data_IF_636921704312
#
_entry.id   IF_636921704312
#
_cell.length_a   1.000
_cell.length_b   1.000
_cell.length_c   1.000
_cell.angle_alpha   90.00
_cell.angle_beta   90.00
_cell.angle_gamma   90.00
#
_symmetry.space_group_name_H-M   'P 1'
#
loop_
_entity.id
_entity.type
_entity.pdbx_description
1 polymer ?
#
# COMPACT_ATOMS: atom_id res chain seq x y z
N UNK A 1 -11.52 -27.80 27.25
CA UNK A 1 -10.34 -26.77 27.51
C UNK A 1 -11.02 -25.63 27.38
N UNK A 2 -12.20 -25.01 26.63
CA UNK A 2 -12.94 -23.41 27.13
C UNK A 2 -13.18 -23.81 27.94
N UNK A 3 -13.74 -24.29 28.88
CA UNK A 3 -14.53 -24.29 30.57
C UNK A 3 -13.56 -24.65 31.27
N UNK A 4 -11.98 -24.75 30.62
CA UNK A 4 -10.88 -24.50 32.02
C UNK A 4 -10.36 -23.10 32.08
N UNK A 5 -10.02 -22.18 30.81
CA UNK A 5 -9.74 -20.79 30.54
C UNK A 5 -11.20 -20.11 31.26
N UNK A 6 -12.44 -20.44 31.25
CA UNK A 6 -13.47 -19.32 32.07
C UNK A 6 -13.52 -19.57 33.56
N UNK A 7 -12.96 -20.35 33.95
CA UNK A 7 -12.92 -20.98 35.17
C UNK A 7 -11.62 -20.78 36.25
N UNK A 8 -10.46 -20.78 35.45
CA UNK A 8 -9.61 -20.53 36.30
C UNK A 8 -8.51 -19.15 35.25
N UNK A 9 -8.94 -18.73 34.57
CA UNK A 9 -8.28 -17.24 34.46
C UNK A 9 -9.31 -15.99 33.97
N UNK A 10 -10.34 -16.12 34.54
CA UNK A 10 -11.29 -15.43 34.39
C UNK A 10 -11.05 -13.67 34.46
N UNK A 11 -9.94 -13.55 34.85
CA UNK A 11 -8.80 -11.90 34.86
C UNK A 11 -8.55 -11.47 33.80
N UNK A 12 -7.89 -12.41 32.63
CA UNK A 12 -7.80 -12.88 31.59
C UNK A 12 -8.83 -12.45 30.29
N UNK A 13 -9.51 -12.70 30.58
CA UNK A 13 -10.83 -12.62 29.37
C UNK A 13 -11.01 -11.12 29.72
N UNK A 14 -10.72 -10.56 28.72
CA UNK A 14 -11.29 -9.06 28.45
C UNK A 14 -12.41 -9.55 27.78
N UNK A 15 -13.52 -8.85 27.68
CA UNK A 15 -14.20 -8.74 26.33
C UNK A 15 -13.96 -8.01 25.54
N UNK A 16 -13.98 -8.90 24.04
CA UNK A 16 -14.07 -7.72 23.00
C UNK A 16 -14.93 -6.73 22.66
N UNK A 17 -14.91 -5.65 23.36
CA UNK A 17 -15.64 -4.46 23.39
C UNK A 17 -15.59 -4.45 21.82
N UNK A 18 -16.59 -4.57 21.08
CA UNK A 18 -17.21 -4.83 19.57
C UNK A 18 -17.28 -2.81 19.89
N UNK A 19 -16.22 -2.06 19.32
CA UNK A 19 -16.86 -0.78 19.06
C UNK A 19 -18.14 -0.55 17.91
N UNK A 20 -18.85 -0.25 18.90
CA UNK A 20 -20.60 0.10 18.30
C UNK A 20 -20.06 1.48 18.29
N UNK A 21 -20.72 2.14 17.13
CA UNK A 21 -20.33 3.18 16.59
C UNK A 21 -20.70 4.09 17.31
N UNK A 22 -21.46 4.10 18.43
CA UNK A 22 -21.48 5.27 20.02
C UNK A 22 -20.56 5.76 20.38
N UNK A 23 -19.14 4.49 20.60
CA UNK A 23 -18.29 5.24 21.43
C UNK A 23 -17.32 6.73 20.79
N UNK A 24 -17.47 6.53 19.29
CA UNK A 24 -16.74 7.84 18.48
C UNK A 24 -17.32 9.27 18.95
N UNK A 25 -17.98 9.27 19.57
CA UNK A 25 -18.96 11.29 20.07
C UNK A 25 -18.15 11.57 20.78
N UNK A 26 -17.36 10.84 21.88
CA UNK A 26 -16.45 11.67 23.56
C UNK A 26 -15.22 11.44 23.16
N UNK A 27 -14.77 11.76 22.64
CA UNK A 27 -13.34 11.97 22.46
C UNK A 27 -13.20 13.20 22.43
N UNK A 28 -13.47 13.86 23.46
CA UNK A 28 -12.89 14.87 24.48
C UNK A 28 -11.79 15.33 24.10
N UNK A 29 -11.08 15.99 23.38
CA UNK A 29 -9.69 16.56 22.91
C UNK A 29 -9.25 17.50 24.00
N UNK A 30 -8.89 16.56 25.59
CA UNK A 30 -8.33 17.43 26.21
C UNK A 30 -6.77 18.18 25.63
N UNK A 31 -7.39 19.47 25.79
CA UNK A 31 -6.34 20.28 25.72
C UNK A 31 -5.21 20.47 26.58
N UNK A 32 -4.20 19.25 26.70
CA UNK A 32 -3.56 18.80 27.63
C UNK A 32 -2.28 19.86 28.09
N UNK A 33 -2.10 20.77 27.14
CA UNK A 33 -1.13 22.18 27.31
C UNK A 33 -1.54 23.32 26.80
N UNK A 34 -1.19 24.38 27.75
CA UNK A 34 -1.79 25.68 27.01
C UNK A 34 -0.82 25.79 25.57
N UNK A 35 -1.33 27.44 24.85
CA UNK A 35 -1.06 27.54 23.60
C UNK A 35 0.12 27.85 24.13
N UNK A 36 1.28 27.68 23.21
CA UNK A 36 2.57 28.09 22.81
C UNK A 36 2.44 28.21 21.02
N UNK A 37 3.35 29.16 20.62
CA UNK A 37 3.62 28.82 19.29
C UNK A 37 4.45 27.32 18.76
N UNK A 38 5.21 27.09 19.70
CA UNK A 38 5.96 26.10 19.92
C UNK A 38 5.34 24.31 19.58
N UNK A 39 4.17 24.41 20.14
CA UNK A 39 3.15 22.81 20.68
C UNK A 39 1.93 23.46 19.55
N UNK A 40 1.59 24.57 19.47
CA UNK A 40 0.55 24.75 17.74
C UNK A 40 1.57 24.10 16.95
N UNK A 41 2.93 24.40 16.83
CA UNK A 41 3.52 24.20 15.42
C UNK A 41 4.24 22.76 15.24
N UNK A 42 4.17 22.01 16.60
CA UNK A 42 4.52 20.76 16.54
C UNK A 42 2.77 19.63 16.14
N UNK A 43 2.28 20.24 16.44
CA UNK A 43 0.80 19.59 16.38
C UNK A 43 0.11 20.12 14.79
N UNK A 44 0.85 20.76 14.42
CA UNK A 44 0.45 21.26 12.63
C UNK A 44 1.94 20.53 12.09
N UNK A 45 2.84 20.10 12.74
CA UNK A 45 4.33 19.55 11.89
C UNK A 45 3.21 17.79 11.82
N UNK A 46 2.67 17.72 13.01
CA UNK A 46 2.05 15.81 13.24
C UNK A 46 0.78 15.95 12.30
N UNK A 47 0.04 17.05 11.81
CA UNK A 47 -0.88 16.97 11.32
C UNK A 47 -0.74 17.04 9.82
N UNK A 48 0.46 17.84 9.35
CA UNK A 48 0.97 17.45 7.55
C UNK A 48 1.77 16.21 7.58
N UNK A 49 2.57 15.52 8.68
CA UNK A 49 2.65 14.65 8.03
C UNK A 49 2.25 13.26 8.43
N UNK A 50 0.76 13.32 9.12
CA UNK A 50 0.27 12.21 9.10
C UNK A 50 -1.15 12.21 8.10
N UNK A 51 -1.40 13.16 7.62
CA UNK A 51 -2.33 13.32 6.17
C UNK A 51 -1.69 13.78 4.99
N UNK A 52 -0.38 13.64 5.03
CA UNK A 52 0.39 13.36 4.14
C UNK A 52 0.19 14.97 3.22
N UNK A 53 0.01 15.87 4.18
CA UNK A 53 -0.43 17.32 3.18
C UNK A 53 0.86 17.25 2.14
N UNK A 54 0.87 18.62 1.19
CA UNK A 54 2.06 19.24 0.98
C UNK A 54 2.19 20.37 2.00
N UNK A 55 3.64 20.72 2.06
CA UNK A 55 4.35 21.47 2.86
C UNK A 55 4.02 23.30 2.62
N UNK A 56 3.56 23.44 1.07
CA UNK A 56 3.00 24.67 0.95
C UNK A 56 1.74 24.70 1.18
N UNK A 57 0.88 23.63 2.47
CA UNK A 57 -0.62 24.01 3.00
C UNK A 57 -0.38 25.28 3.66
N UNK A 58 1.04 25.18 4.57
CA UNK A 58 0.88 26.90 5.54
C UNK A 58 1.08 28.46 4.54
N UNK A 59 1.02 28.22 3.58
CA UNK A 59 1.23 29.42 2.71
C UNK A 59 0.01 29.46 1.78
N UNK A 60 -1.31 28.74 2.10
CA UNK A 60 -2.38 28.85 1.73
C UNK A 60 -3.16 30.13 2.48
N UNK A 61 -3.92 30.70 1.40
CA UNK A 61 -4.44 31.82 2.13
C UNK A 61 -5.49 31.83 3.26
N UNK A 62 -6.50 30.77 2.47
CA UNK A 62 -7.49 29.87 3.38
C UNK A 62 -7.39 29.82 4.31
N UNK A 63 -6.40 28.87 4.45
CA UNK A 63 -5.80 27.87 5.64
C UNK A 63 -4.41 28.72 6.71
N UNK A 64 -4.18 30.27 6.17
CA UNK A 64 -3.57 31.20 6.63
C UNK A 64 -4.51 31.95 7.33
N UNK A 65 -5.73 31.97 6.69
CA UNK A 65 -6.95 32.67 7.48
C UNK A 65 -8.00 32.10 8.62
N UNK A 66 -7.62 30.61 8.47
CA UNK A 66 -8.17 29.99 9.38
C UNK A 66 -7.49 29.81 10.93
N UNK A 67 -6.49 29.60 10.18
CA UNK A 67 -5.33 29.96 11.49
C UNK A 67 -5.17 31.02 12.38
N UNK A 68 -5.45 32.25 11.64
CA UNK A 68 -5.79 33.47 12.47
C UNK A 68 -7.03 33.55 12.76
N UNK A 69 -7.95 33.50 12.60
CA UNK A 69 -9.48 33.42 12.93
C UNK A 69 -9.39 32.22 14.75
N UNK A 70 -9.02 30.87 13.99
CA UNK A 70 -8.69 30.78 15.50
C UNK A 70 -7.80 30.91 17.03
N UNK A 71 -6.77 31.48 16.38
CA UNK A 71 -5.83 31.98 17.11
C UNK A 71 -5.06 33.37 16.20
N UNK A 72 -5.10 34.08 16.64
CA UNK A 72 -4.06 35.51 15.97
C UNK A 72 -3.00 35.42 16.47
N UNK A 73 -2.79 34.96 17.60
CA UNK A 73 -0.88 34.79 18.32
C UNK A 73 -0.47 33.99 17.93
N UNK A 74 -1.00 32.86 16.49
CA UNK A 74 -0.28 32.00 15.72
C UNK A 74 0.42 32.31 14.65
N UNK A 75 1.69 32.25 14.98
CA UNK A 75 3.11 32.73 13.87
C UNK A 75 3.13 31.02 12.94
N UNK A 76 2.46 31.01 12.01
CA UNK A 76 2.84 30.49 10.75
C UNK A 76 3.87 30.57 10.28
N UNK A 77 4.81 29.69 9.77
CA UNK A 77 6.49 29.65 9.63
C UNK A 77 6.11 29.45 8.00
N UNK A 78 6.79 29.91 7.19
CA UNK A 78 7.12 29.27 5.42
C UNK A 78 7.15 28.11 5.37
N UNK A 79 6.93 27.49 3.76
CA UNK A 79 6.94 26.27 3.75
C UNK A 79 8.42 25.55 3.75
N UNK A 80 9.47 26.85 3.27
CA UNK A 80 11.46 26.13 3.69
C UNK A 80 11.02 26.01 5.06
N UNK A 81 10.86 27.09 6.40
CA UNK A 81 10.89 26.67 7.51
C UNK A 81 10.37 25.58 8.14
N UNK A 82 9.52 25.15 7.32
CA UNK A 82 8.13 23.98 8.05
C UNK A 82 8.87 22.86 7.18
N UNK A 83 9.20 22.67 6.26
CA UNK A 83 10.00 21.33 5.29
C UNK A 83 11.65 21.57 6.69
N UNK A 84 12.21 22.22 6.54
CA UNK A 84 13.11 22.16 7.48
C UNK A 84 13.12 22.32 9.04
N UNK A 85 11.89 21.90 9.98
CA UNK A 85 11.31 21.49 11.11
C UNK A 85 11.15 20.23 11.23
N UNK A 86 10.23 19.76 9.50
CA UNK A 86 10.27 18.20 9.47
C UNK A 86 11.62 17.37 9.36
N UNK A 87 12.24 18.29 8.44
CA UNK A 87 13.95 17.56 8.50
C UNK A 87 14.73 17.28 9.43
N UNK A 88 14.53 18.54 10.78
CA UNK A 88 15.08 17.85 11.89
C UNK A 88 14.41 16.91 12.71
N UNK A 89 13.09 17.25 12.66
CA UNK A 89 12.21 16.30 13.57
C UNK A 89 12.86 14.90 13.15
N UNK A 90 12.79 14.17 11.70
CA UNK A 90 13.34 12.98 10.95
C UNK A 90 14.86 12.30 11.42
N UNK A 91 15.72 13.15 11.48
CA UNK A 91 17.00 13.77 12.23
C UNK A 91 17.21 13.24 14.01
N UNK A 92 16.20 13.78 14.27
CA UNK A 92 16.16 13.37 15.88
C UNK A 92 15.26 11.62 16.05
N UNK A 93 14.51 11.90 15.80
CA UNK A 93 13.69 10.21 15.47
C UNK A 93 14.65 9.19 14.92
N UNK A 94 15.33 9.75 13.90
CA UNK A 94 16.40 8.74 13.22
C UNK A 94 17.46 8.20 14.35
N UNK A 95 17.99 8.95 15.16
CA UNK A 95 19.28 8.87 16.23
C UNK A 95 18.36 8.07 17.37
N UNK A 96 16.99 8.66 17.86
CA UNK A 96 16.15 7.93 18.80
C UNK A 96 15.85 6.55 18.37
N UNK A 97 15.84 5.62 17.04
CA UNK A 97 15.99 4.48 16.22
C UNK A 97 17.31 3.59 16.22
N UNK A 98 18.37 4.30 16.05
CA UNK A 98 19.53 3.74 15.81
C UNK A 98 19.86 3.38 17.40
N UNK A 99 19.11 4.69 18.66
CA UNK A 99 20.08 4.16 19.82
C UNK A 99 18.92 2.96 20.45
N UNK A 100 17.82 2.81 19.91
CA UNK A 100 16.63 1.29 20.20
C UNK A 100 17.27 0.33 19.92
N UNK A 101 18.14 0.15 18.57
CA UNK A 101 18.45 -0.99 17.77
C UNK A 101 19.75 -1.07 18.40
N UNK A 102 20.58 -0.25 19.20
CA UNK A 102 21.64 -0.70 19.98
C UNK A 102 21.23 -1.59 21.32
N UNK A 103 20.40 -1.71 21.78
CA UNK A 103 19.64 -2.51 22.64
C UNK A 103 19.98 -4.03 22.44
N UNK A 104 20.81 -4.90 23.41
CA UNK A 104 20.58 -6.19 23.12
C UNK A 104 19.17 -7.01 23.76
N UNK A 105 18.18 -6.44 23.84
CA UNK A 105 16.79 -7.06 23.55
C UNK A 105 16.55 -6.73 22.21
N UNK A 106 16.77 -6.59 21.91
CA UNK A 106 16.19 -6.29 19.76
C UNK A 106 16.61 -7.82 19.22
N UNK A 107 15.75 -8.81 19.16
CA UNK A 107 16.84 -9.81 18.21
C UNK A 107 17.38 -9.63 16.63
N UNK A 108 16.78 -11.13 16.27
CA UNK A 108 17.04 -10.64 14.20
C UNK A 108 15.58 -9.64 13.85
N UNK A 109 16.35 -9.27 12.61
CA UNK A 109 15.61 -8.28 11.93
C UNK A 109 14.84 -8.88 10.36
N UNK A 110 14.30 -9.00 9.85
CA UNK A 110 13.50 -9.83 8.21
C UNK A 110 13.73 -8.29 7.67
N UNK A 111 14.17 -7.65 6.92
CA UNK A 111 14.03 -6.56 5.84
C UNK A 111 12.98 -6.93 4.38
N UNK A 112 12.61 -6.22 4.03
CA UNK A 112 11.84 -5.92 2.80
C UNK A 112 12.54 -4.90 1.92
N UNK A 113 12.62 -5.27 0.74
CA UNK A 113 13.56 -4.13 -0.19
C UNK A 113 12.37 -3.80 -1.57
N UNK A 114 12.08 -2.30 -1.50
CA UNK A 114 11.53 -2.43 -3.03
C UNK A 114 12.39 -1.31 -3.53
N UNK A 115 11.97 -1.63 -5.15
CA UNK A 115 13.25 -0.93 -5.90
C UNK A 115 12.85 -0.44 -7.29
N UNK A 116 12.41 0.90 -7.39
CA UNK A 116 11.41 1.77 -8.52
C UNK A 116 12.35 2.60 -9.41
N UNK A 117 12.17 2.75 -10.34
CA UNK A 117 12.01 4.05 -11.00
C UNK A 117 11.44 5.15 -10.93
N UNK A 118 11.71 6.23 -10.04
CA UNK A 118 10.76 7.41 -10.02
C UNK A 118 9.89 7.59 -11.50
N UNK A 119 9.07 8.73 -11.47
CA UNK A 119 8.55 9.65 -12.44
C UNK A 119 9.49 10.28 -13.36
N UNK A 120 10.25 10.90 -12.70
CA UNK A 120 11.15 12.04 -12.78
C UNK A 120 13.06 11.25 -13.16
N UNK A 121 13.28 9.70 -13.11
CA UNK A 121 13.84 9.11 -13.80
C UNK A 121 15.04 8.72 -12.69
N UNK A 122 14.62 9.07 -11.04
CA UNK A 122 15.42 8.49 -10.20
C UNK A 122 15.21 7.10 -10.13
N UNK A 123 16.71 6.27 -9.65
CA UNK A 123 16.28 4.73 -9.33
C UNK A 123 16.18 4.91 -7.50
N UNK A 124 14.75 4.39 -6.72
CA UNK A 124 14.79 4.26 -5.51
C UNK A 124 14.48 3.55 -5.00
N UNK A 125 15.13 3.33 -3.63
CA UNK A 125 15.62 2.04 -3.05
C UNK A 125 14.70 2.21 -1.53
N UNK A 126 13.73 1.69 -1.39
CA UNK A 126 13.38 1.69 0.05
C UNK A 126 13.71 0.16 1.14
N UNK A 127 14.45 0.64 2.12
CA UNK A 127 14.87 -0.60 3.00
C UNK A 127 13.64 -0.48 4.40
N UNK A 128 13.00 -1.55 4.66
CA UNK A 128 12.12 -1.81 5.50
C UNK A 128 12.35 -2.75 6.68
N UNK A 129 12.66 -2.70 7.55
CA UNK A 129 12.91 -4.03 8.34
C UNK A 129 11.67 -3.78 9.62
N UNK A 130 11.44 -5.44 9.73
CA UNK A 130 10.51 -6.04 10.80
C UNK A 130 10.98 -6.44 11.78
N UNK A 131 10.69 -6.43 13.04
CA UNK A 131 10.84 -7.26 13.86
C UNK A 131 10.28 -7.66 15.11
N UNK A 132 10.27 -8.78 15.79
CA UNK A 132 9.05 -9.34 16.91
C UNK A 132 9.67 -8.76 18.54
N UNK A 133 9.69 -7.64 19.05
CA UNK A 133 9.28 -7.73 20.59
C UNK A 133 9.58 -8.49 21.53
N UNK A 134 9.88 -8.54 22.41
CA UNK A 134 9.50 -9.79 23.61
C UNK A 134 8.17 -10.18 23.88
N UNK A 135 7.17 -9.03 23.64
CA UNK A 135 5.57 -8.88 24.14
C UNK A 135 5.31 -9.52 22.86
N UNK A 136 5.90 -9.99 22.04
CA UNK A 136 5.34 -10.60 20.56
C UNK A 136 4.69 -9.59 20.18
N UNK A 137 4.85 -8.44 20.01
CA UNK A 137 4.33 -7.06 19.06
C UNK A 137 5.42 -6.93 17.94
N UNK A 138 4.35 -6.89 16.79
CA UNK A 138 5.57 -7.00 15.57
C UNK A 138 5.33 -5.84 15.17
N UNK A 139 6.89 -5.35 15.05
CA UNK A 139 7.46 -3.77 14.89
C UNK A 139 7.76 -3.57 13.47
N UNK A 140 7.59 -2.43 12.51
CA UNK A 140 8.24 -2.40 11.64
C UNK A 140 9.09 -0.90 11.24
N UNK A 141 9.78 -0.21 10.65
CA UNK A 141 9.97 0.59 10.46
C UNK A 141 10.89 0.73 9.18
N UNK A 142 11.04 1.54 8.00
CA UNK A 142 11.53 2.05 7.08
C UNK A 142 12.71 2.52 7.69
N UNK A 143 13.69 2.44 6.90
CA UNK A 143 14.91 2.85 7.55
C UNK A 143 15.85 3.56 6.33
N UNK A 144 15.77 2.87 5.12
CA UNK A 144 16.18 4.37 4.00
C UNK A 144 15.11 4.14 2.88
N UNK A 145 14.83 5.67 2.28
CA UNK A 145 14.71 5.83 0.89
C UNK A 145 15.89 6.59 0.00
N UNK A 146 16.47 5.75 -0.38
CA UNK A 146 17.30 6.55 -1.11
C UNK A 146 17.59 6.42 -2.75
N UNK A 147 17.97 7.29 -3.17
CA UNK A 147 18.42 7.13 -4.71
C UNK A 147 19.70 6.61 -4.87
N UNK A 148 19.37 5.74 -5.65
CA UNK A 148 20.72 4.48 -6.10
C UNK A 148 21.44 5.30 -7.42
N UNK A 149 22.73 5.47 -6.96
CA UNK A 149 23.42 6.50 -7.69
C UNK A 149 24.28 5.30 -8.32
N UNK A 150 24.53 5.57 -9.73
CA UNK A 150 24.97 4.55 -10.65
C UNK A 150 24.25 3.79 -11.05
N UNK A 151 25.02 2.43 -11.56
CA UNK A 151 23.99 1.57 -12.56
C UNK A 151 23.68 0.69 -11.69
N UNK A 152 22.47 0.14 -11.57
CA UNK A 152 21.56 -0.74 -10.98
C UNK A 152 21.49 -2.35 -11.26
N UNK A 153 23.02 -2.33 -10.69
CA UNK A 153 23.55 -3.50 -10.78
C UNK A 153 23.39 -4.04 -9.91
N UNK A 154 22.72 -5.70 -9.69
CA UNK A 154 22.71 -6.20 -8.27
C UNK A 154 23.45 -6.03 -7.12
N UNK A 155 25.04 -5.54 -7.67
CA UNK A 155 26.51 -5.67 -6.45
C UNK A 155 25.75 -3.65 -5.81
N UNK A 156 25.45 -3.05 -6.82
CA UNK A 156 25.38 -1.60 -6.41
C UNK A 156 23.92 -1.60 -5.60
N UNK A 157 23.21 -2.50 -5.43
CA UNK A 157 22.01 -2.28 -4.67
C UNK A 157 22.43 -2.79 -3.51
N UNK A 158 23.11 -4.27 -3.19
CA UNK A 158 23.89 -5.13 -2.42
C UNK A 158 24.25 -4.04 -0.96
N UNK A 159 25.43 -2.96 -2.28
CA UNK A 159 26.10 -2.15 -1.53
C UNK A 159 25.55 -1.16 -0.47
N UNK A 160 24.42 -0.53 -1.35
CA UNK A 160 23.72 0.70 -0.64
C UNK A 160 22.61 -0.26 -0.14
N UNK A 161 21.92 -1.88 0.01
CA UNK A 161 21.40 -1.99 1.40
C UNK A 161 22.00 -2.17 2.82
N UNK A 162 23.39 -2.74 2.53
CA UNK A 162 24.41 -3.15 3.64
C UNK A 162 24.63 -1.82 4.31
N UNK A 163 24.85 -0.99 3.26
CA UNK A 163 25.35 0.44 4.18
C UNK A 163 24.11 1.20 4.74
N UNK A 164 23.04 0.88 4.68
CA UNK A 164 21.38 1.64 5.45
C UNK A 164 21.92 0.12 6.22
N UNK A 165 21.85 -1.08 6.55
CA UNK A 165 21.58 -1.58 7.66
C UNK A 165 22.57 -1.37 8.91
N UNK A 166 24.21 -0.96 8.02
CA UNK A 166 25.38 -0.57 8.97
C UNK A 166 25.06 0.79 9.66
N UNK A 167 24.15 1.61 8.83
CA UNK A 167 24.20 3.03 9.56
C UNK A 167 22.88 2.86 11.24
N UNK A 168 22.15 1.74 11.36
CA UNK A 168 21.25 1.42 12.01
C UNK A 168 22.20 0.43 12.97
N UNK A 169 23.06 -0.18 12.66
CA UNK A 169 23.78 -1.03 13.80
C UNK A 169 23.20 -2.65 13.20
N UNK A 170 22.59 -2.78 12.14
CA UNK A 170 21.82 -3.97 12.24
C UNK A 170 22.52 -4.80 11.24
N UNK A 171 23.53 -4.49 10.82
CA UNK A 171 24.43 -5.70 9.69
C UNK A 171 24.78 -7.08 9.95
N UNK A 172 24.86 -7.06 11.13
CA UNK A 172 25.02 -8.44 12.10
C UNK A 172 23.31 -8.91 12.46
N UNK A 173 22.69 -8.40 12.35
CA UNK A 173 20.95 -9.25 12.68
C UNK A 173 20.00 -8.94 11.60
N UNK A 174 20.49 -9.20 10.48
CA UNK A 174 20.15 -9.86 9.29
C UNK A 174 19.46 -11.44 9.28
N UNK A 175 18.33 -11.42 9.63
CA UNK A 175 17.25 -13.08 9.62
C UNK A 175 17.08 -13.33 8.37
N UNK A 176 16.47 -12.56 7.07
CA UNK A 176 15.56 -13.00 5.93
C UNK A 176 15.71 -11.52 5.28
N UNK A 177 15.78 -11.58 3.74
CA UNK A 177 15.59 -10.19 3.48
C UNK A 177 14.45 -10.88 1.73
N UNK A 178 13.03 -9.99 1.97
CA UNK A 178 12.40 -10.07 1.27
C UNK A 178 12.22 -8.93 -0.45
N UNK A 179 12.45 -9.48 -1.48
CA UNK A 179 12.76 -8.77 -2.66
C UNK A 179 11.61 -8.92 -3.71
N UNK A 180 11.39 -7.99 -4.39
CA UNK A 180 10.31 -8.34 -5.54
C UNK A 180 10.93 -9.50 -6.67
N UNK A 181 10.10 -9.71 -7.66
CA UNK A 181 11.00 -10.71 -9.00
C UNK A 181 11.76 -10.10 -9.93
N UNK A 182 12.27 -8.89 -9.04
CA UNK A 182 13.33 -8.30 -10.82
C UNK A 182 14.42 -9.74 -10.48
N UNK A 183 15.06 -9.31 -11.87
CA UNK A 183 16.24 -10.45 -12.19
C UNK A 183 17.15 -9.88 -12.09
N UNK A 184 17.69 -8.62 -11.28
CA UNK A 184 18.49 -7.86 -10.49
C UNK A 184 19.01 -8.17 -8.90
N UNK A 185 17.64 -8.76 -8.54
CA UNK A 185 17.97 -9.43 -7.14
C UNK A 185 18.74 -10.59 -7.05
N UNK A 186 18.83 -11.60 -7.86
CA UNK A 186 19.57 -12.59 -7.79
C UNK A 186 20.75 -11.91 -7.61
N UNK A 187 21.52 -11.58 -8.39
CA UNK A 187 22.92 -10.93 -8.25
C UNK A 187 23.89 -10.09 -6.61
N UNK A 188 22.06 -9.13 -6.06
CA UNK A 188 22.03 -8.52 -5.17
C UNK A 188 22.13 -9.42 -3.97
N UNK A 189 21.65 -10.70 -4.12
CA UNK A 189 21.87 -11.81 -2.76
C UNK A 189 22.90 -12.48 -3.36
N UNK A 190 23.22 -12.88 -4.04
CA UNK A 190 24.41 -13.43 -3.90
C UNK A 190 25.95 -12.55 -3.69
N UNK A 191 25.58 -10.94 -3.79
CA UNK A 191 27.00 -10.32 -3.52
C UNK A 191 26.34 -9.95 -1.70
N UNK A 192 25.36 -9.79 -1.65
CA UNK A 192 25.01 -9.67 0.23
C UNK A 192 25.71 -11.03 0.79
N UNK A 193 25.38 -11.97 0.29
CA UNK A 193 25.95 -13.12 1.02
C UNK A 193 27.18 -12.98 1.07
N UNK A 194 27.94 -12.76 -0.41
CA UNK A 194 29.59 -12.29 -0.20
C UNK A 194 29.94 -11.65 0.69
N UNK A 195 29.41 -10.37 1.01
CA UNK A 195 29.79 -8.97 1.63
C UNK A 195 29.74 -9.36 2.96
N UNK A 196 28.78 -10.04 3.50
CA UNK A 196 28.45 -10.50 5.06
C UNK A 196 28.96 -11.77 5.60
N UNK A 197 30.33 -12.16 4.77
CA UNK A 197 30.87 -13.67 5.13
C UNK A 197 31.44 -13.52 5.84
N UNK A 198 31.93 -12.41 6.55
CA UNK A 198 33.12 -12.33 8.01
C UNK A 198 32.11 -11.78 8.75
N UNK A 199 31.02 -11.46 8.53
CA UNK A 199 30.19 -11.02 9.72
C UNK A 199 30.03 -12.05 11.35
N UNK A 200 29.31 -11.66 12.30
CA UNK A 200 29.34 -12.51 13.26
C UNK A 200 27.94 -13.36 12.83
N UNK A 201 27.29 -13.17 12.11
CA UNK A 201 25.89 -13.26 11.46
C UNK A 201 25.93 -13.84 9.68
N UNK A 202 26.65 -14.27 9.45
CA UNK A 202 26.31 -13.87 7.53
C UNK A 202 24.86 -14.13 7.50
N UNK A 203 24.95 -13.60 6.22
CA UNK A 203 23.53 -14.30 5.48
C UNK A 203 23.87 -14.98 4.43
N UNK A 204 22.91 -15.93 4.65
CA UNK A 204 22.76 -16.87 3.55
C UNK A 204 21.65 -17.09 2.43
N UNK A 205 22.48 -17.23 1.14
CA UNK A 205 21.14 -16.93 0.17
C UNK A 205 19.92 -18.18 0.25
N UNK A 206 19.52 -18.58 1.18
CA UNK A 206 18.62 -19.71 1.70
C UNK A 206 17.81 -18.58 2.49
N UNK A 207 18.14 -17.65 3.31
CA UNK A 207 17.43 -16.83 3.92
C UNK A 207 16.74 -15.26 3.03
N UNK A 208 16.91 -15.56 1.48
CA UNK A 208 16.36 -14.27 0.45
C UNK A 208 14.85 -15.37 0.58
N UNK A 209 14.15 -14.59 0.39
CA UNK A 209 12.37 -14.82 0.28
C UNK A 209 12.21 -14.02 -0.89
N UNK A 210 11.44 -14.47 -2.08
CA UNK A 210 10.77 -13.70 -3.05
C UNK A 210 9.51 -13.44 -2.60
N UNK A 211 9.30 -12.33 -2.88
CA UNK A 211 7.38 -11.63 -2.94
C UNK A 211 7.13 -12.11 -4.49
N UNK A 212 6.86 -13.27 -4.07
CA UNK A 212 5.71 -14.28 -5.28
C UNK A 212 4.52 -13.58 -5.47
N UNK A 213 4.31 -12.32 -5.50
CA UNK A 213 3.02 -11.79 -6.02
C UNK A 213 2.57 -12.97 -7.51
N UNK A 214 1.10 -12.92 -7.41
CA UNK A 214 0.45 -13.42 -8.81
C UNK A 214 1.31 -12.54 -9.82
N UNK A 215 1.87 -13.24 -10.95
CA UNK A 215 2.88 -12.29 -11.99
C UNK A 215 2.45 -11.34 -12.71
N UNK A 216 2.92 -10.07 -12.75
CA UNK A 216 2.53 -9.01 -13.29
C UNK A 216 1.82 -9.15 -15.14
N UNK A 217 2.45 -10.61 -15.12
CA UNK A 217 1.86 -11.43 -16.19
C UNK A 217 0.17 -12.00 -16.51
N UNK A 218 -0.25 -11.86 -15.76
CA UNK A 218 -1.57 -12.09 -15.12
C UNK A 218 -2.32 -11.06 -15.85
N UNK A 219 -2.27 -10.11 -15.36
CA UNK A 219 -2.89 -8.34 -16.01
C UNK A 219 -2.30 -8.49 -17.67
N UNK A 220 -1.44 -9.14 -18.26
CA UNK A 220 -0.82 -9.11 -19.40
C UNK A 220 -1.29 -10.08 -20.40
N UNK A 221 -1.17 -11.47 -19.54
CA UNK A 221 -1.68 -12.27 -20.87
C UNK A 221 -3.27 -12.98 -20.72
N UNK A 222 -3.31 -12.48 -21.73
CA UNK A 222 -4.91 -12.72 -22.70
C UNK A 222 -6.21 -11.66 -22.59
N UNK A 223 -6.19 -11.11 -24.01
CA UNK A 223 -7.36 -10.47 -24.29
C UNK A 223 -8.11 -9.44 -23.28
N UNK A 224 -7.86 -9.17 -21.81
CA UNK A 224 -8.33 -7.16 -21.95
C UNK A 224 -8.10 -6.70 -22.62
N UNK A 225 -7.56 -6.50 -23.61
CA UNK A 225 -6.94 -5.84 -24.58
C UNK A 225 -7.97 -4.83 -25.71
N UNK A 226 -9.54 -5.54 -25.67
CA UNK A 226 -10.51 -4.87 -26.37
C UNK A 226 -11.17 -4.09 -25.61
N UNK A 227 -11.56 -4.17 -24.29
CA UNK A 227 -11.77 -2.94 -23.40
C UNK A 227 -11.15 -2.15 -22.84
N UNK A 228 -9.49 -2.25 -22.48
CA UNK A 228 -8.42 -1.61 -22.64
C UNK A 228 -8.59 -0.31 -23.10
N UNK A 229 -8.84 -0.51 -24.79
CA UNK A 229 -8.82 0.42 -25.87
C UNK A 229 -10.38 1.52 -25.83
N UNK A 230 -11.12 1.44 -25.52
CA UNK A 230 -12.54 2.21 -25.35
C UNK A 230 -12.42 3.01 -24.00
N UNK A 231 -12.12 2.58 -23.07
CA UNK A 231 -11.91 3.11 -21.78
C UNK A 231 -10.63 4.00 -21.60
N UNK A 232 -9.95 3.71 -22.02
CA UNK A 232 -8.82 4.37 -22.63
C UNK A 232 -8.58 6.03 -23.24
N UNK A 233 -10.03 5.64 -24.19
CA UNK A 233 -10.21 6.90 -25.05
C UNK A 233 -10.69 8.47 -24.06
N UNK A 234 -11.88 7.58 -23.38
CA UNK A 234 -12.56 8.52 -22.13
C UNK A 234 -11.51 9.37 -21.54
N UNK A 235 -10.33 8.79 -20.58
CA UNK A 235 -9.59 9.16 -20.01
C UNK A 235 -8.54 10.03 -20.90
N UNK A 236 -8.68 10.21 -21.91
CA UNK A 236 -7.66 11.38 -22.34
C UNK A 236 -7.83 12.59 -22.97
N UNK A 237 -9.08 13.09 -22.49
CA UNK A 237 -10.19 14.06 -22.62
C UNK A 237 -10.10 15.25 -20.95
N UNK A 238 -8.90 14.37 -19.93
CA UNK A 238 -8.98 15.41 -18.96
C UNK A 238 -8.50 16.73 -19.17
N UNK A 239 -8.91 18.11 -19.97
CA UNK A 239 -9.08 19.28 -20.03
C UNK A 239 -10.67 19.41 -19.52
N UNK A 240 -11.07 18.91 -19.53
CA UNK A 240 -12.75 19.96 -19.61
C UNK A 240 -13.44 19.57 -18.00
N UNK A 241 -13.54 20.85 -17.65
CA UNK A 241 -14.82 21.15 -16.66
C UNK A 241 -15.95 20.46 -16.81
N UNK A 242 -16.17 19.32 -16.48
CA UNK A 242 -17.49 18.76 -16.46
C UNK A 242 -18.08 19.08 -14.86
N UNK A 243 -18.68 20.77 -14.61
CA UNK A 243 -19.60 20.86 -13.71
C UNK A 243 -21.17 20.08 -13.88
N UNK A 244 -22.02 20.29 -12.91
CA UNK A 244 -22.86 19.75 -12.80
C UNK A 244 -23.34 18.70 -13.26
N UNK A 245 -24.17 17.99 -12.25
CA UNK A 245 -25.72 16.56 -12.29
C UNK A 245 -24.58 15.35 -12.35
N UNK A 246 -24.81 14.57 -12.05
CA UNK A 246 -25.37 13.31 -11.69
C UNK A 246 -24.83 12.51 -10.14
N UNK A 247 -25.85 12.51 -9.10
CA UNK A 247 -25.57 12.05 -8.08
C UNK A 247 -26.86 10.62 -7.55
N UNK A 248 -25.30 10.03 -6.68
CA UNK A 248 -26.50 8.93 -6.19
C UNK A 248 -25.83 7.81 -6.24
N UNK A 249 -25.46 6.93 -5.43
CA UNK A 249 -25.12 6.60 -4.09
C UNK A 249 -24.43 5.28 -3.57
N UNK A 250 -22.99 5.00 -2.79
CA UNK A 250 -22.79 3.62 -2.14
C UNK A 250 -23.61 3.50 -0.56
N UNK A 251 -24.48 2.38 -0.50
CA UNK A 251 -25.15 1.68 0.57
C UNK A 251 -24.65 1.94 2.35
N UNK A 252 -25.12 3.11 2.58
CA UNK A 252 -24.47 2.83 3.50
C UNK A 252 -26.34 3.67 4.21
N UNK A 253 -27.12 2.50 4.54
CA UNK A 253 -28.89 2.81 5.33
C UNK A 253 -28.43 3.84 6.42
N UNK A 254 -28.41 5.53 6.61
CA UNK A 254 -28.50 6.03 7.29
C UNK A 254 -27.38 6.88 7.42
N UNK A 255 -27.36 8.26 6.96
CA UNK A 255 -27.34 9.35 7.20
C UNK A 255 -26.64 10.44 6.42
N UNK A 256 -27.64 11.49 6.14
CA UNK A 256 -27.54 12.05 5.55
C UNK A 256 -25.80 13.62 5.50
N UNK A 257 -25.30 12.96 4.48
CA UNK A 257 -23.69 13.20 4.44
C UNK A 257 -23.75 14.57 3.27
N UNK A 258 -23.57 15.38 3.77
CA UNK A 258 -23.21 16.97 2.79
C UNK A 258 -21.93 16.76 2.32
N UNK A 259 -21.32 16.36 1.99
CA UNK A 259 -20.02 16.15 0.80
C UNK A 259 -20.04 14.84 0.19
N UNK A 260 -21.32 14.61 -0.53
CA UNK A 260 -21.38 13.42 -1.54
C UNK A 260 -20.43 13.90 -2.63
N UNK A 261 -19.11 12.67 -2.38
CA UNK A 261 -17.94 13.12 -3.52
C UNK A 261 -18.26 12.45 -5.42
N UNK A 262 -18.31 13.37 -5.96
CA UNK A 262 -18.29 12.82 -7.46
C UNK A 262 -17.15 11.40 -7.52
N UNK A 263 -17.75 10.48 -7.90
CA UNK A 263 -16.81 9.11 -8.41
C UNK A 263 -16.01 9.48 -9.71
N UNK A 264 -15.06 10.02 -9.85
CA UNK A 264 -14.53 9.81 -10.96
C UNK A 264 -13.88 8.97 -11.35
N UNK A 265 -13.75 7.89 -12.82
CA UNK A 265 -12.75 7.43 -13.34
C UNK A 265 -11.54 6.92 -12.84
N UNK A 266 -10.87 5.40 -12.22
CA UNK A 266 -9.77 5.68 -12.31
C UNK A 266 -8.61 5.36 -13.44
N UNK A 267 -7.41 6.44 -13.33
CA UNK A 267 -6.47 5.62 -14.26
C UNK A 267 -5.86 4.51 -13.69
N UNK A 268 -5.60 3.66 -14.52
CA UNK A 268 -5.10 2.17 -14.64
C UNK A 268 -3.54 2.54 -14.98
N UNK A 269 -2.38 1.77 -13.72
CA UNK A 269 -1.24 2.08 -13.24
C UNK A 269 -0.76 0.39 -13.51
N UNK A 270 -0.38 -0.12 -15.48
CA UNK A 270 0.29 -1.00 -15.54
C UNK A 270 1.38 -1.78 -14.59
N UNK A 271 1.95 -0.92 -14.03
CA UNK A 271 3.01 -1.51 -12.99
C UNK A 271 2.71 -1.13 -11.40
N UNK A 272 1.08 -1.41 -11.21
CA UNK A 272 0.78 -1.92 -10.17
C UNK A 272 -0.27 -2.83 -10.33
N UNK A 273 -0.17 -4.42 -9.99
CA UNK A 273 -1.18 -5.37 -10.63
C UNK A 273 -2.63 -5.51 -10.39
N UNK A 274 -3.13 -5.04 -8.87
CA UNK A 274 -3.96 -4.72 -8.76
C UNK A 274 -4.87 -3.40 -8.89
N UNK A 275 -4.49 -2.22 -9.74
CA UNK A 275 -5.18 -1.12 -10.46
C UNK A 275 -5.97 -1.71 -11.19
N UNK A 276 -6.33 -2.39 -12.19
CA UNK A 276 -7.33 -3.32 -13.01
C UNK A 276 -7.98 -3.28 -13.03
N UNK A 277 -8.12 -4.34 -11.47
CA UNK A 277 -9.33 -4.40 -10.83
C UNK A 277 -10.06 -3.34 -10.26
N UNK A 278 -9.21 -2.29 -9.73
CA UNK A 278 -10.10 -1.05 -8.63
C UNK A 278 -10.57 -0.29 -10.31
N UNK A 279 -10.21 -0.54 -11.10
CA UNK A 279 -10.48 0.64 -12.26
C UNK A 279 -11.96 -0.22 -12.76
N UNK A 280 -11.60 -1.50 -13.28
CA UNK A 280 -13.07 -2.06 -13.45
C UNK A 280 -13.93 -2.28 -12.48
N UNK A 281 -13.65 -2.03 -11.44
CA UNK A 281 -14.98 -2.04 -10.07
C UNK A 281 -15.67 -0.78 -9.94
N UNK A 282 -14.55 0.66 -10.37
CA UNK A 282 -14.80 1.70 -10.15
C UNK A 282 -16.42 1.87 -11.51
N UNK A 283 -15.74 1.56 -12.87
CA UNK A 283 -16.47 1.38 -13.88
C UNK A 283 -17.60 0.75 -13.82
N UNK A 284 -17.77 0.08 -13.45
CA UNK A 284 -19.06 -0.52 -13.03
C UNK A 284 -20.02 0.53 -12.16
N UNK A 285 -19.86 0.47 -10.97
CA UNK A 285 -19.99 1.56 -10.23
C UNK A 285 -20.57 2.72 -10.52
N UNK A 286 -19.68 3.47 -12.06
CA UNK A 286 -20.14 4.55 -12.07
C UNK A 286 -20.76 4.31 -13.71
N UNK A 287 -21.09 3.01 -13.84
CA UNK A 287 -21.61 2.60 -15.10
C UNK A 287 -22.60 3.18 -16.13
N UNK A 288 -23.78 3.95 -15.35
CA UNK A 288 -24.42 4.84 -15.57
C UNK A 288 -23.96 6.27 -16.34
N UNK A 289 -22.69 6.74 -15.41
CA UNK A 289 -22.70 7.81 -16.26
C UNK A 289 -21.38 8.03 -17.15
N UNK A 290 -21.00 6.17 -17.44
CA UNK A 290 -19.81 6.70 -19.01
C UNK A 290 -20.91 5.67 -20.19
N UNK A 291 -22.13 5.59 -19.65
CA UNK A 291 -23.18 5.19 -20.40
C UNK A 291 -23.68 6.80 -21.41
N UNK A 292 -24.12 7.43 -20.23
CA UNK A 292 -24.37 8.53 -20.62
C UNK A 292 -23.15 9.51 -21.25
N UNK A 293 -22.36 9.14 -21.09
CA UNK A 293 -21.06 9.83 -21.70
C UNK A 293 -20.27 9.75 -22.72
N UNK A 294 -20.43 8.41 -22.86
CA UNK A 294 -20.11 7.72 -24.05
C UNK A 294 -21.85 7.68 -25.28
N UNK A 295 -22.53 8.35 -25.33
CA UNK A 295 -23.20 8.91 -25.91
C UNK A 295 -23.26 10.06 -26.61
N UNK A 296 -22.13 10.95 -26.29
CA UNK A 296 -21.74 12.19 -27.04
C UNK A 296 -21.21 12.15 -27.75
N UNK A 297 -21.40 13.05 -28.50
CA UNK A 297 -20.52 12.99 -30.20
C UNK A 297 -18.93 12.74 -30.42
N UNK A 298 -18.56 13.23 -28.73
CA UNK A 298 -17.47 13.35 -29.21
C UNK A 298 -17.00 11.79 -28.37
N UNK A 299 -17.54 11.04 -28.14
CA UNK A 299 -17.17 9.62 -27.84
C UNK A 299 -17.66 8.10 -28.53
N UNK A 300 -18.36 8.79 -29.49
CA UNK A 300 -19.16 7.55 -30.69
C UNK A 300 -18.23 6.81 -30.74
N UNK A 301 -18.43 5.59 -30.31
CA UNK A 301 -17.46 4.85 -31.50
C UNK A 301 -16.95 4.02 -29.64
N UNK A 302 -16.54 4.91 -28.45
CA UNK A 302 -16.41 4.08 -27.36
C UNK A 302 -17.60 3.51 -26.42
N UNK A 303 -18.92 3.70 -26.97
CA UNK A 303 -19.53 2.67 -26.00
C UNK A 303 -19.45 1.55 -25.77
N UNK A 304 -19.64 1.29 -24.73
CA UNK A 304 -20.04 -0.02 -23.71
C UNK A 304 -20.72 -0.93 -23.92
N UNK A 305 -21.19 -1.93 -24.10
CA UNK A 305 -22.28 -2.69 -24.76
C UNK A 305 -22.78 -3.70 -23.66
N UNK A 306 -23.84 -3.71 -23.35
CA UNK A 306 -24.57 -5.12 -22.09
C UNK A 306 -23.65 -6.37 -22.27
N UNK A 307 -22.63 -7.07 -23.59
CA UNK A 307 -22.25 -8.13 -23.12
C UNK A 307 -20.89 -7.91 -22.87
N UNK A 308 -20.09 -6.30 -23.14
CA UNK A 308 -18.68 -6.02 -22.75
C UNK A 308 -19.11 -5.33 -21.65
N UNK A 309 -20.31 -4.99 -20.56
CA UNK A 309 -20.40 -5.05 -19.05
C UNK A 309 -20.48 -6.59 -18.41
N UNK A 310 -21.34 -7.22 -19.01
CA UNK A 310 -21.27 -8.73 -18.53
C UNK A 310 -19.57 -9.13 -18.33
N UNK A 311 -18.64 -9.19 -19.41
CA UNK A 311 -17.31 -9.34 -19.29
C UNK A 311 -16.61 -9.08 -18.64
N UNK A 312 -16.81 -7.61 -17.87
CA UNK A 312 -16.02 -6.61 -16.91
C UNK A 312 -16.45 -6.93 -15.84
N UNK A 313 -17.95 -7.36 -15.29
CA UNK A 313 -18.35 -8.34 -14.09
C UNK A 313 -17.75 -9.53 -14.20
N UNK A 314 -17.59 -10.38 -14.71
CA UNK A 314 -16.96 -11.86 -14.72
C UNK A 314 -15.90 -11.87 -14.61
N UNK A 315 -15.13 -10.19 -14.85
CA UNK A 315 -13.31 -10.11 -14.76
C UNK A 315 -13.13 -9.79 -13.40
N UNK A 316 -14.06 -9.42 -13.00
CA UNK A 316 -13.96 -8.79 -11.60
C UNK A 316 -14.05 -9.78 -10.59
N UNK A 317 -15.05 -10.57 -10.59
CA UNK A 317 -14.95 -12.14 -9.67
C UNK A 317 -13.71 -12.42 -10.18
N UNK A 318 -13.25 -12.97 -11.45
CA UNK A 318 -12.44 -13.53 -11.12
C UNK A 318 -11.28 -13.11 -10.81
N UNK A 319 -10.83 -11.48 -10.38
CA UNK A 319 -9.52 -10.98 -10.41
C UNK A 319 -9.79 -10.48 -8.67
N UNK A 320 -11.06 -11.17 -7.84
CA UNK A 320 -11.29 -10.46 -7.09
C UNK A 320 -10.26 -11.59 -5.12
N UNK A 321 -10.66 -12.39 -5.94
CA UNK A 321 -10.24 -13.49 -5.00
C UNK A 321 -8.12 -13.17 -5.02
N UNK A 322 -7.64 -12.47 -5.85
CA UNK A 322 -6.87 -12.43 -5.94
C UNK A 322 -6.26 -10.97 -5.08
N UNK A 323 -6.87 -10.33 -5.14
CA UNK A 323 -6.57 -9.03 -4.88
C UNK A 323 -7.01 -9.02 -3.47
N UNK A 324 -7.62 -9.82 -2.25
CA UNK A 324 -8.30 -10.11 -1.41
C UNK A 324 -7.39 -10.93 -0.85
N UNK A 325 -6.24 -12.02 -1.40
CA UNK A 325 -5.31 -12.76 -0.36
C UNK A 325 -4.21 -12.16 -0.40
N UNK A 326 -4.10 -10.90 -1.66
CA UNK A 326 -2.70 -10.36 -1.59
C UNK A 326 -2.75 -9.44 -1.06
N UNK A 327 -4.22 -8.37 -0.68
CA UNK A 327 -4.33 -7.15 0.48
C UNK A 327 -4.02 -8.22 2.06
N UNK A 328 -4.29 -9.31 2.11
CA UNK A 328 -3.95 -10.00 3.11
C UNK A 328 -2.54 -10.10 3.67
N UNK A 329 -1.60 -10.86 2.71
CA UNK A 329 -0.06 -10.77 2.44
C UNK A 329 0.78 -9.42 2.47
N UNK A 330 0.47 -8.47 2.27
CA UNK A 330 0.75 -7.31 1.95
C UNK A 330 0.51 -6.35 3.78
N UNK A 331 0.07 -6.98 4.58
CA UNK A 331 -0.33 -6.57 6.20
C UNK A 331 1.13 -6.33 7.05
N UNK A 332 1.35 -5.38 7.73
CA UNK A 332 2.76 -5.71 8.59
C UNK A 332 2.09 -5.96 9.90
N UNK A 333 0.96 -5.53 10.26
CA UNK A 333 0.86 -5.62 11.51
C UNK A 333 0.76 -7.31 12.34
N UNK A 334 0.70 -8.17 11.45
CA UNK A 334 0.72 -9.90 11.81
C UNK A 334 1.23 -10.49 10.79
N UNK A 335 2.07 -11.40 11.25
CA UNK A 335 2.50 -12.53 11.06
C UNK A 335 2.00 -12.75 9.49
N UNK A 336 2.83 -13.40 8.35
CA UNK A 336 1.95 -13.11 7.10
C UNK A 336 2.59 -14.72 6.24
N UNK A 337 3.83 -14.74 6.65
CA UNK A 337 4.39 -15.78 6.02
C UNK A 337 3.95 -17.37 6.13
N UNK A 338 3.25 -17.39 7.25
CA UNK A 338 3.28 -18.44 7.35
C UNK A 338 1.70 -19.34 6.96
N UNK A 339 0.76 -17.89 6.16
CA UNK A 339 -0.38 -17.93 5.53
C UNK A 339 -0.71 -18.60 4.16
N UNK A 340 0.97 -18.05 3.47
CA UNK A 340 1.04 -17.77 2.32
C UNK A 340 0.73 -19.50 1.63
N UNK A 341 1.34 -20.50 2.11
CA UNK A 341 1.12 -21.35 1.61
C UNK A 341 -0.81 -21.99 2.09
N UNK A 342 -1.49 -21.82 2.68
CA UNK A 342 -2.95 -22.20 2.56
C UNK A 342 -3.39 -21.07 1.92
N UNK A 343 -3.02 -19.88 1.70
CA UNK A 343 -3.90 -18.78 0.82
C UNK A 343 -3.95 -19.21 -0.82
N UNK A 344 -2.06 -19.82 -1.14
CA UNK A 344 -1.87 -20.17 -2.57
C UNK A 344 -3.11 -21.40 -2.73
N UNK A 345 -2.49 -22.57 -1.73
CA UNK A 345 -3.75 -23.72 -2.15
C UNK A 345 -5.57 -23.69 -2.51
N UNK A 346 -5.53 -22.43 -0.72
CA UNK A 346 -7.09 -22.04 -1.51
C UNK A 346 -7.23 -21.41 -3.05
N UNK A 347 -6.44 -20.70 -3.71
CA UNK A 347 -6.17 -19.95 -4.69
C UNK A 347 -6.34 -20.98 -5.94
N UNK A 348 -5.61 -21.90 -5.70
CA UNK A 348 -5.52 -23.21 -6.51
C UNK A 348 -6.50 -24.08 -7.05
N UNK A 349 -7.20 -24.41 -5.64
CA UNK A 349 -8.54 -24.81 -5.62
C UNK A 349 -9.57 -23.84 -6.19
N UNK A 350 -9.57 -22.53 -6.02
CA UNK A 350 -10.28 -21.64 -6.81
C UNK A 350 -10.27 -21.71 -8.22
N UNK A 351 -9.63 -21.44 -8.31
CA UNK A 351 -8.78 -21.47 -10.09
C UNK A 351 -9.25 -22.90 -10.88
N UNK A 352 -8.99 -23.86 -10.38
CA UNK A 352 -9.84 -25.38 -10.37
C UNK A 352 -11.30 -25.58 -11.10
N UNK A 353 -11.97 -25.03 -9.46
CA UNK A 353 -13.16 -24.77 -9.69
C UNK A 353 -14.05 -23.84 -11.32
N UNK A 354 -13.41 -22.68 -10.79
CA UNK A 354 -13.25 -21.74 -11.78
C UNK A 354 -13.16 -22.23 -13.51
N UNK A 355 -12.23 -23.11 -13.61
CA UNK A 355 -12.10 -23.74 -15.16
C UNK A 355 -13.25 -24.91 -15.64
N UNK A 356 -13.74 -25.16 -14.22
CA UNK A 356 -14.55 -26.34 -14.76
C UNK A 356 -16.06 -26.22 -14.65
N UNK A 357 -16.15 -24.71 -14.13
CA UNK A 357 -17.53 -24.00 -14.30
C UNK A 357 -18.14 -23.68 -15.43
N UNK A 358 -19.17 -24.34 -15.98
CA UNK A 358 -19.68 -24.06 -17.95
C UNK A 358 -20.12 -22.70 -17.91
N UNK A 359 -20.84 -22.64 -16.57
CA UNK A 359 -21.09 -20.74 -16.70
C UNK A 359 -20.20 -19.64 -16.76
N UNK A 360 -19.18 -20.02 -16.86
CA UNK A 360 -18.07 -18.81 -17.16
C UNK A 360 -17.50 -18.93 -19.01
N UNK A 361 -17.43 -17.72 -18.92
CA UNK A 361 -16.78 -17.72 -20.63
C UNK A 361 -15.65 -18.67 -20.74
N UNK A 362 -15.58 -18.87 -21.96
CA UNK A 362 -14.06 -19.74 -22.54
C UNK A 362 -13.26 -19.47 -22.52
N UNK A 363 -12.73 -17.93 -22.77
CA UNK A 363 -11.75 -17.02 -22.09
C UNK A 363 -11.21 -16.67 -20.67
N UNK A 364 -12.42 -16.57 -19.86
CA UNK A 364 -12.16 -16.88 -18.23
C UNK A 364 -11.90 -18.14 -17.76
N UNK A 365 -12.31 -19.24 -18.36
CA UNK A 365 -11.60 -20.59 -17.52
C UNK A 365 -9.95 -21.01 -18.37
N UNK A 366 -10.17 -20.15 -19.43
CA UNK A 366 -8.86 -20.28 -20.47
C UNK A 366 -7.73 -19.63 -19.40
N UNK A 367 -7.89 -18.04 -18.72
CA UNK A 367 -7.14 -17.28 -18.23
C UNK A 367 -6.99 -18.11 -16.55
N UNK A 368 -7.94 -19.18 -16.12
CA UNK A 368 -8.06 -19.54 -14.84
C UNK A 368 -6.55 -20.68 -14.77
N UNK A 369 -6.58 -21.73 -15.94
CA UNK A 369 -5.89 -22.49 -16.87
C UNK A 369 -4.05 -21.65 -16.32
N UNK A 370 -4.23 -20.61 -17.31
CA UNK A 370 -3.08 -20.06 -17.36
C UNK A 370 -2.17 -19.59 -16.31
N UNK A 371 -3.59 -18.86 -14.90
CA UNK A 371 -3.40 -18.65 -13.77
C UNK A 371 -2.19 -19.62 -13.07
N UNK A 372 -3.07 -20.77 -13.04
CA UNK A 372 -2.71 -22.22 -12.18
C UNK A 372 -1.69 -22.60 -12.90
N UNK A 373 -1.11 -22.67 -13.85
CA UNK A 373 0.14 -22.86 -14.75
C UNK A 373 1.54 -21.90 -13.83
N UNK A 374 1.16 -20.70 -13.85
CA UNK A 374 1.71 -19.54 -13.23
C UNK A 374 2.08 -19.74 -12.14
N UNK A 375 1.05 -20.38 -11.06
CA UNK A 375 0.98 -20.49 -9.73
C UNK A 375 1.85 -21.48 -8.70
N UNK A 376 2.04 -22.31 -10.08
CA UNK A 376 3.12 -24.10 -9.61
C UNK A 376 4.12 -23.98 -10.15
N UNK A 377 4.74 -22.69 -10.86
CA UNK A 377 6.51 -22.15 -10.88
C UNK A 377 6.48 -21.28 -9.76
#
# INVERSE_FOLDING_TARGET
MANHMMSSHSTKIVPADQATLVNHATHKLEVVKPFSNEYAREALLEMVIMNNHPFTLVEEQSFIKFCAILNPNFRLIKSTAFRNAIFRRYISERKDIIQYFKRKSIGMVSATTDLWTSGNNLAMMAVTVTWLTFDFVMMEVTLGFRELQGDHSGVNIANCFLSILTEFGLQNRLLCVTTDNASSNGTFIEELARLTKDFDHPFEKENWIRCQGPHPQLSSSGRAGMSKAKCRKVLIADNFDIGEELREDEESPGEDNPFNRVLLPLRDVPTRWNSTLYVLKRDITIQRALDATTTQREWRGSEIHEEEWEKIKEAVEFLNPFALKTRFLEGYKYPTLGTVLPLFTKLLMSLEKWNLDADHSTESREAALVATEKLKK
#
